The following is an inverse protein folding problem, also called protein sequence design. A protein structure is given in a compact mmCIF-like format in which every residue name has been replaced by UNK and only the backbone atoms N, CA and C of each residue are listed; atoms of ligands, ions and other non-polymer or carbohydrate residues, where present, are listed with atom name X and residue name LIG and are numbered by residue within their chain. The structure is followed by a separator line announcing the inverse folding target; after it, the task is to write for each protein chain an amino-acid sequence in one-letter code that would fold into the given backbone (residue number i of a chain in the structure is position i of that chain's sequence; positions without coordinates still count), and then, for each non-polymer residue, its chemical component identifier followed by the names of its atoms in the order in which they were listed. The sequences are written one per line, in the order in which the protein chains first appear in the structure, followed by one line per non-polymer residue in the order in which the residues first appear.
data_IF_314319532276
#
_entry.id   IF_314319532276
#
_cell.length_a   1.000
_cell.length_b   1.000
_cell.length_c   1.000
_cell.angle_alpha   90.00
_cell.angle_beta   90.00
_cell.angle_gamma   90.00
#
_symmetry.space_group_name_H-M   'P 1'
#
loop_
_entity.id
_entity.type
_entity.pdbx_description
1 polymer ?
#
# COMPACT_ATOMS: atom_id res chain seq x y z
N UNK A 1 43.53 12.22 30.82
CA UNK A 1 42.70 10.79 30.75
C UNK A 1 41.76 10.70 31.54
N UNK A 2 41.02 11.38 31.97
CA UNK A 2 39.50 11.06 33.22
C UNK A 2 38.38 11.37 32.09
N UNK A 3 38.71 12.53 31.68
CA UNK A 3 37.50 13.48 30.93
C UNK A 3 37.39 12.67 29.25
N UNK A 4 38.19 12.06 28.45
CA UNK A 4 38.03 11.63 27.25
C UNK A 4 37.63 10.03 27.91
N UNK A 5 37.55 9.39 28.54
CA UNK A 5 36.62 8.33 29.43
C UNK A 5 35.24 8.20 29.74
N UNK A 6 34.78 9.55 30.34
CA UNK A 6 33.77 9.98 30.69
C UNK A 6 32.84 10.01 29.28
N UNK A 7 33.73 10.77 28.16
CA UNK A 7 32.71 11.25 26.79
C UNK A 7 32.56 10.05 26.23
N UNK A 8 33.64 8.72 26.25
CA UNK A 8 32.85 7.20 25.46
C UNK A 8 31.93 6.62 26.34
N UNK A 9 31.98 7.12 27.45
CA UNK A 9 30.50 6.00 28.28
C UNK A 9 29.58 6.94 28.01
N UNK A 10 29.63 8.19 27.70
CA UNK A 10 28.25 8.96 27.81
C UNK A 10 27.73 8.83 25.91
N UNK A 11 29.00 8.54 24.98
CA UNK A 11 28.56 8.48 23.87
C UNK A 11 28.17 7.17 23.29
N UNK A 12 28.64 5.90 24.40
CA UNK A 12 28.32 4.66 24.29
C UNK A 12 26.71 4.64 24.87
N UNK A 13 26.51 4.90 25.73
CA UNK A 13 25.10 5.54 26.71
C UNK A 13 23.66 6.06 25.43
N UNK A 14 24.28 7.04 24.99
CA UNK A 14 23.36 7.27 23.69
C UNK A 14 23.33 6.76 22.50
N UNK A 15 24.09 5.85 21.72
CA UNK A 15 24.71 4.92 21.22
C UNK A 15 23.64 3.95 21.83
N UNK A 16 23.74 3.11 22.80
CA UNK A 16 22.87 2.20 22.61
C UNK A 16 21.25 2.58 23.55
N UNK A 17 21.24 4.01 24.13
CA UNK A 17 19.89 4.70 24.10
C UNK A 17 19.07 4.74 22.57
N UNK A 18 19.94 5.23 21.52
CA UNK A 18 19.63 5.32 19.83
C UNK A 18 19.38 3.53 19.42
N UNK A 19 19.83 2.88 20.14
CA UNK A 19 19.91 1.29 19.46
C UNK A 19 18.45 0.55 20.01
N UNK A 20 18.31 1.05 21.48
CA UNK A 20 16.81 1.16 22.38
C UNK A 20 15.98 1.51 21.89
N UNK A 21 15.70 2.53 20.98
CA UNK A 21 15.06 2.56 19.74
C UNK A 21 14.56 1.61 18.89
N UNK A 22 14.33 0.78 19.47
CA UNK A 22 13.73 -0.50 18.96
C UNK A 22 12.91 0.05 18.20
N UNK A 23 12.41 0.39 17.00
CA UNK A 23 11.60 1.07 16.55
C UNK A 23 10.39 1.11 16.85
N UNK A 24 9.16 1.24 17.04
CA UNK A 24 8.10 0.58 18.23
C UNK A 24 7.35 0.16 17.04
N UNK A 25 7.08 0.04 15.93
CA UNK A 25 6.18 -0.61 14.53
C UNK A 25 7.54 -1.33 13.37
N UNK A 26 6.96 -2.52 13.75
CA UNK A 26 7.63 -3.10 12.77
C UNK A 26 6.68 -3.60 11.13
N UNK A 27 6.71 -3.54 10.13
CA UNK A 27 5.80 -4.10 9.48
C UNK A 27 6.75 -5.02 8.44
N UNK A 28 6.52 -6.31 8.09
CA UNK A 28 7.27 -7.02 7.40
C UNK A 28 6.27 -7.69 6.41
N UNK A 29 7.15 -7.67 5.32
CA UNK A 29 6.57 -8.86 4.27
C UNK A 29 6.87 -10.28 4.26
N UNK A 30 6.43 -10.99 4.22
CA UNK A 30 6.36 -12.47 3.63
C UNK A 30 5.26 -12.88 2.55
N UNK A 31 5.32 -13.87 2.09
CA UNK A 31 4.70 -14.42 0.91
C UNK A 31 4.83 -16.16 1.26
N UNK A 32 2.87 -16.39 0.93
CA UNK A 32 2.55 -17.37 1.61
C UNK A 32 1.44 -18.06 -0.12
N UNK A 33 1.83 -19.42 -0.56
CA UNK A 33 0.58 -19.96 -1.77
C UNK A 33 -0.47 -20.82 -0.98
N UNK A 34 -1.47 -20.25 -1.49
CA UNK A 34 -2.68 -20.75 -1.12
C UNK A 34 -3.31 -21.66 -1.90
N UNK A 35 -4.04 -22.70 -1.95
CA UNK A 35 -5.21 -23.44 -3.07
C UNK A 35 -5.98 -22.44 -3.29
N UNK A 36 -6.35 -22.23 -4.66
CA UNK A 36 -7.40 -21.47 -5.31
C UNK A 36 -7.73 -21.59 -6.47
N UNK A 37 -8.64 -20.79 -7.17
CA UNK A 37 -8.83 -21.44 -8.59
C UNK A 37 -7.99 -20.52 -9.40
N UNK A 38 -8.57 -20.64 -10.69
CA UNK A 38 -8.00 -20.10 -11.77
C UNK A 38 -8.90 -18.73 -11.99
N UNK A 39 -8.06 -17.75 -12.21
CA UNK A 39 -8.93 -16.05 -12.47
C UNK A 39 -9.88 -16.13 -13.85
N UNK A 40 -9.43 -17.16 -14.47
CA UNK A 40 -10.33 -17.32 -15.94
C UNK A 40 -11.03 -18.55 -16.21
N UNK A 41 -10.79 -19.25 -15.13
CA UNK A 41 -11.13 -20.95 -15.16
C UNK A 41 -11.59 -21.17 -13.85
N UNK A 42 -12.08 -21.35 -13.77
CA UNK A 42 -12.73 -21.89 -12.55
C UNK A 42 -12.77 -23.03 -11.83
N UNK A 43 -13.25 -24.02 -13.01
CA UNK A 43 -12.63 -25.45 -12.76
C UNK A 43 -11.40 -25.45 -12.54
N UNK A 44 -10.31 -25.24 -12.75
CA UNK A 44 -8.65 -25.31 -12.39
C UNK A 44 -8.26 -24.64 -11.22
N UNK A 45 -7.75 -25.83 -10.43
CA UNK A 45 -6.89 -25.54 -9.22
C UNK A 45 -5.95 -24.86 -9.59
N UNK A 46 -5.20 -23.93 -9.07
CA UNK A 46 -4.02 -22.99 -8.50
C UNK A 46 -3.85 -23.25 -7.32
N UNK A 47 -2.27 -22.74 -7.63
CA UNK A 47 -1.64 -22.15 -5.94
C UNK A 47 -1.39 -20.68 -6.38
N UNK A 48 -2.24 -19.92 -5.59
CA UNK A 48 -2.23 -18.82 -5.40
C UNK A 48 -1.35 -17.69 -4.35
N UNK A 49 0.08 -17.54 -5.20
CA UNK A 49 0.50 -16.77 -4.19
C UNK A 49 -0.15 -14.88 -3.47
N UNK A 50 0.08 -15.08 -2.18
CA UNK A 50 -0.44 -14.22 -1.01
C UNK A 50 1.10 -13.63 -0.66
N UNK A 51 0.50 -11.90 -1.10
CA UNK A 51 1.52 -11.31 -0.13
C UNK A 51 0.71 -10.90 1.61
N UNK A 52 1.67 -11.22 2.18
CA UNK A 52 1.45 -10.70 3.90
C UNK A 52 1.85 -9.42 4.22
N UNK A 53 1.54 -8.43 4.42
CA UNK A 53 1.69 -6.97 4.92
C UNK A 53 1.61 -7.28 6.76
N UNK A 54 2.69 -7.80 7.55
CA UNK A 54 2.12 -7.75 8.93
C UNK A 54 2.49 -6.74 10.00
N UNK A 55 1.82 -6.30 10.62
CA UNK A 55 2.61 -5.05 11.14
C UNK A 55 1.90 -5.51 12.62
N UNK A 56 3.20 -4.73 13.17
CA UNK A 56 3.40 -4.94 14.78
C UNK A 56 3.70 -3.95 15.78
N UNK A 57 3.37 -3.63 16.79
CA UNK A 57 3.52 -2.90 18.06
C UNK A 57 4.33 -3.58 18.87
N UNK A 58 5.73 -3.27 18.90
CA UNK A 58 7.38 -3.92 19.73
C UNK A 58 7.40 -2.62 21.03
N UNK A 59 6.01 -1.76 21.38
CA UNK A 59 6.35 -0.92 22.54
C UNK A 59 4.86 -1.16 23.17
N UNK A 60 4.97 -0.87 24.64
CA UNK A 60 3.98 -0.17 25.66
C UNK A 60 2.87 0.57 25.11
N UNK A 61 2.96 1.23 24.24
CA UNK A 61 2.04 2.21 23.81
C UNK A 61 1.06 2.11 22.66
N UNK A 62 -0.37 2.29 23.03
CA UNK A 62 -1.18 1.87 21.72
C UNK A 62 -1.32 2.91 20.67
N UNK A 63 -0.96 2.68 19.44
CA UNK A 63 -0.72 3.62 18.20
C UNK A 63 -2.07 3.09 17.55
N UNK A 64 -1.96 4.02 16.65
CA UNK A 64 -2.73 4.24 14.97
C UNK A 64 -1.87 5.09 14.16
N UNK A 65 -2.15 4.74 13.27
CA UNK A 65 -1.42 4.96 11.74
C UNK A 65 -2.07 4.95 10.55
N UNK A 66 -2.29 5.31 9.40
CA UNK A 66 -2.93 5.00 8.29
C UNK A 66 -2.38 3.73 7.69
N UNK A 67 -2.93 2.72 7.36
CA UNK A 67 -2.12 1.75 6.33
C UNK A 67 -1.23 2.06 5.39
N UNK A 68 -0.47 1.04 5.19
CA UNK A 68 0.46 1.39 3.80
C UNK A 68 0.03 0.93 2.68
N UNK A 69 -0.67 0.42 2.17
CA UNK A 69 -1.59 -0.09 1.05
C UNK A 69 -3.28 -0.35 1.45
N UNK A 70 -3.94 0.51 0.56
CA UNK A 70 -5.67 -0.03 0.54
C UNK A 70 -5.32 -1.24 -0.03
N UNK A 71 -6.80 -1.87 0.38
CA UNK A 71 -6.99 -3.23 -0.35
C UNK A 71 -8.55 -2.86 -0.83
N UNK A 72 -8.99 -3.77 -1.83
CA UNK A 72 -10.23 -3.91 -2.80
C UNK A 72 -10.44 -5.11 -2.33
N UNK A 73 -11.34 -6.42 -1.60
CA UNK A 73 -11.03 -7.70 -1.12
C UNK A 73 -10.40 -8.38 -1.45
N UNK A 74 -9.30 -7.88 -0.60
CA UNK A 74 -7.68 -8.78 -0.74
C UNK A 74 -6.94 -8.48 -2.13
N UNK A 75 -7.32 -7.60 -2.96
CA UNK A 75 -6.55 -7.36 -3.94
C UNK A 75 -5.51 -5.94 -3.90
N UNK A 76 -4.43 -6.25 -4.51
CA UNK A 76 -3.50 -4.93 -4.78
C UNK A 76 -4.36 -3.74 -5.53
N UNK A 77 -4.06 -2.49 -5.51
CA UNK A 77 -4.38 -1.66 -6.18
C UNK A 77 -3.61 -0.93 -6.40
N UNK A 78 -3.72 -0.43 -7.83
CA UNK A 78 -2.10 -0.05 -8.92
C UNK A 78 -2.98 1.82 -9.45
N UNK A 79 -2.22 2.50 -9.77
CA UNK A 79 -2.53 3.77 -10.24
C UNK A 79 -2.43 3.35 -12.24
N UNK A 80 -3.47 3.50 -12.78
CA UNK A 80 -2.95 3.16 -14.42
C UNK A 80 -2.28 4.10 -14.88
N UNK A 81 -1.09 4.17 -15.38
CA UNK A 81 -0.03 5.22 -15.63
C UNK A 81 -0.80 6.21 -16.92
N UNK A 82 -2.01 5.81 -17.18
CA UNK A 82 -2.77 6.41 -18.28
C UNK A 82 -4.03 7.23 -17.50
N UNK A 83 -4.10 7.47 -16.41
CA UNK A 83 -5.09 7.89 -15.86
C UNK A 83 -5.18 9.41 -15.61
N UNK A 84 -4.06 10.21 -16.29
CA UNK A 84 -4.18 11.40 -16.88
C UNK A 84 -5.27 11.53 -17.90
N UNK A 85 -5.08 10.47 -18.96
CA UNK A 85 -5.52 10.49 -20.41
C UNK A 85 -6.14 9.61 -21.54
N UNK A 86 -6.73 8.67 -20.29
CA UNK A 86 -7.97 8.20 -20.65
C UNK A 86 -9.70 8.12 -20.55
N UNK A 87 -9.89 8.72 -21.54
CA UNK A 87 -11.53 9.20 -21.12
C UNK A 87 -12.16 8.27 -20.33
N UNK A 88 -13.22 8.77 -19.72
CA UNK A 88 -14.13 8.10 -18.28
C UNK A 88 -14.72 7.21 -19.36
N UNK A 89 -15.24 6.90 -20.69
CA UNK A 89 -15.70 6.18 -21.68
C UNK A 89 -14.88 4.65 -21.67
N UNK A 90 -13.58 4.55 -21.48
CA UNK A 90 -12.40 3.36 -21.44
C UNK A 90 -12.92 2.94 -20.21
N UNK A 91 -13.03 3.28 -19.46
CA UNK A 91 -13.53 2.68 -18.18
C UNK A 91 -14.71 2.29 -18.01
N UNK A 92 -15.50 2.56 -18.47
CA UNK A 92 -16.62 2.23 -19.16
C UNK A 92 -16.69 1.18 -19.79
N UNK A 93 -15.53 0.91 -20.68
CA UNK A 93 -15.94 -0.19 -22.04
C UNK A 93 -15.80 -1.48 -21.45
N UNK A 94 -17.13 -2.26 -21.32
CA UNK A 94 -17.90 -3.28 -20.90
C UNK A 94 -16.45 -4.68 -21.44
N UNK A 95 -15.43 -4.78 -22.35
CA UNK A 95 -14.28 -5.66 -22.52
C UNK A 95 -13.13 -5.34 -21.61
N UNK A 96 -13.46 -5.65 -20.31
CA UNK A 96 -12.26 -5.51 -18.96
C UNK A 96 -11.49 -6.90 -19.52
N UNK A 97 -12.46 -8.01 -20.00
CA UNK A 97 -11.81 -9.36 -19.70
C UNK A 97 -11.05 -9.30 -20.94
N UNK A 98 -10.88 -8.68 -22.00
CA UNK A 98 -10.39 -8.71 -23.28
C UNK A 98 -8.63 -7.95 -22.86
N UNK A 99 -8.72 -6.63 -22.08
CA UNK A 99 -7.53 -6.47 -21.48
C UNK A 99 -7.19 -6.93 -20.14
N UNK A 100 -7.65 -7.66 -19.44
CA UNK A 100 -7.12 -8.49 -18.55
C UNK A 100 -6.45 -9.64 -19.46
N UNK A 101 -6.68 -10.24 -20.46
CA UNK A 101 -6.44 -11.14 -21.05
C UNK A 101 -4.97 -10.76 -22.07
N UNK A 102 -5.10 -9.54 -22.61
CA UNK A 102 -4.22 -8.79 -23.79
C UNK A 102 -2.20 -8.35 -22.82
N UNK A 103 -2.39 -8.88 -21.70
CA UNK A 103 -1.05 -8.70 -20.78
C UNK A 103 0.12 -9.07 -21.52
N UNK A 104 1.24 -8.36 -21.01
CA UNK A 104 2.75 -9.20 -21.71
C UNK A 104 3.29 -10.37 -20.74
N UNK A 105 4.30 -10.16 -21.51
CA UNK A 105 4.83 -11.58 -20.67
C UNK A 105 6.43 -10.91 -20.20
N UNK A 106 6.51 -10.89 -18.93
CA UNK A 106 7.95 -10.66 -18.48
C UNK A 106 9.00 -11.77 -17.63
N UNK A 107 9.11 -12.73 -18.18
CA UNK A 107 9.98 -13.79 -17.85
C UNK A 107 11.00 -13.26 -17.03
N UNK A 108 11.41 -12.08 -18.03
CA UNK A 108 13.47 -12.24 -18.37
C UNK A 108 13.23 -11.04 -17.45
N UNK A 109 12.34 -10.03 -17.06
CA UNK A 109 12.14 -9.16 -16.77
C UNK A 109 12.21 -9.15 -14.80
N UNK A 110 13.13 -7.48 -14.30
CA UNK A 110 13.06 -7.45 -13.15
C UNK A 110 12.55 -6.07 -12.37
N UNK A 111 11.76 -6.28 -11.09
CA UNK A 111 10.96 -5.17 -11.20
C UNK A 111 10.96 -4.62 -9.44
N UNK A 112 11.20 -3.73 -9.09
CA UNK A 112 11.36 -3.08 -7.74
C UNK A 112 9.60 -2.73 -7.57
N UNK A 113 9.47 -3.15 -6.79
CA UNK A 113 7.25 -2.75 -6.00
C UNK A 113 7.40 -2.41 -5.05
N UNK A 114 7.01 -0.87 -4.78
CA UNK A 114 7.25 -0.07 -3.71
C UNK A 114 5.57 0.08 -3.46
N UNK A 115 5.36 -0.15 -2.25
CA UNK A 115 4.44 -0.13 -1.26
C UNK A 115 4.41 1.44 -1.00
N UNK A 116 3.63 2.37 -1.39
CA UNK A 116 3.33 3.75 -1.03
C UNK A 116 2.34 4.57 -0.79
N UNK A 117 1.81 5.28 0.18
CA UNK A 117 1.40 6.61 -0.07
C UNK A 117 1.64 7.62 -1.09
N UNK A 118 0.87 7.27 -2.26
CA UNK A 118 0.98 8.99 -3.37
C UNK A 118 0.09 9.32 -3.08
N UNK A 119 0.20 10.65 -2.76
CA UNK A 119 -0.96 11.79 -3.66
C UNK A 119 -2.32 11.09 -2.49
N UNK A 120 -3.30 11.50 -2.82
CA UNK A 120 -4.74 11.01 -2.26
C UNK A 120 -5.19 8.96 -1.55
N UNK A 121 -3.91 8.56 -2.43
CA UNK A 121 -3.81 6.67 -2.68
C UNK A 121 -3.13 6.62 -2.06
N UNK A 122 -3.16 4.84 -1.58
CA UNK A 122 -2.58 4.65 -1.10
C UNK A 122 -2.24 3.26 -2.35
N UNK A 123 -0.82 3.50 -2.70
CA UNK A 123 -0.78 2.39 -3.91
C UNK A 123 0.36 1.64 -4.25
N UNK A 124 -0.01 0.54 -5.39
CA UNK A 124 1.60 -0.16 -5.56
C UNK A 124 2.09 0.65 -6.41
N UNK A 125 3.69 0.52 -6.61
CA UNK A 125 4.24 1.50 -7.97
C UNK A 125 5.42 0.41 -7.89
N UNK A 126 5.44 -0.07 -10.02
CA UNK A 126 6.48 -0.83 -10.15
C UNK A 126 7.07 -0.20 -11.13
N UNK A 127 8.13 -0.44 -10.36
CA UNK A 127 9.41 0.38 -11.73
C UNK A 127 10.38 -0.92 -12.16
N UNK A 128 10.86 -0.59 -13.22
CA UNK A 128 12.10 -1.41 -13.86
C UNK A 128 13.40 -1.41 -13.19
N UNK A 129 13.84 -2.60 -12.52
CA UNK A 129 15.11 -2.48 -11.63
C UNK A 129 16.54 -1.60 -12.46
N UNK A 130 16.43 -1.42 -13.37
CA UNK A 130 17.52 -0.67 -14.13
C UNK A 130 17.19 1.37 -14.24
N UNK A 131 16.39 1.46 -13.81
CA UNK A 131 15.60 2.66 -13.65
C UNK A 131 16.21 3.52 -12.72
N UNK A 132 16.80 4.83 -13.12
CA UNK A 132 17.01 5.33 -11.73
C UNK A 132 15.84 6.50 -11.14
N UNK A 133 15.37 5.93 -9.70
CA UNK A 133 14.95 6.73 -9.19
C UNK A 133 14.51 8.51 -9.00
N UNK A 134 15.17 9.11 -9.25
CA UNK A 134 15.21 10.71 -9.20
C UNK A 134 14.68 11.31 -10.47
N UNK A 135 14.36 11.29 -11.21
CA UNK A 135 13.40 11.66 -12.14
C UNK A 135 12.05 11.59 -11.99
N UNK A 136 10.91 12.63 -12.95
CA UNK A 136 9.63 11.78 -13.53
C UNK A 136 9.53 11.17 -13.80
N UNK A 137 8.65 10.20 -13.42
CA UNK A 137 8.65 8.64 -13.75
C UNK A 137 7.29 8.70 -14.72
N UNK A 138 7.45 8.05 -15.85
CA UNK A 138 6.36 7.42 -16.70
C UNK A 138 6.00 6.42 -16.09
N UNK A 139 4.91 5.81 -16.01
CA UNK A 139 4.19 4.57 -14.84
C UNK A 139 4.41 3.53 -16.40
N UNK A 140 5.33 2.67 -15.92
CA UNK A 140 5.61 1.60 -16.64
C UNK A 140 4.76 0.45 -17.24
N UNK A 141 4.26 0.23 -18.24
CA UNK A 141 3.64 -0.54 -19.16
C UNK A 141 2.46 -1.54 -18.01
N UNK A 142 4.03 -2.30 -17.57
CA UNK A 142 3.46 -3.21 -16.08
C UNK A 142 2.55 -3.17 -15.27
N UNK A 143 2.33 -1.85 -15.21
CA UNK A 143 1.62 -1.56 -14.10
C UNK A 143 0.20 -1.21 -14.33
N UNK A 144 0.23 -0.63 -15.68
CA UNK A 144 -1.66 -0.45 -16.58
C UNK A 144 -1.96 -2.34 -17.03
N UNK A 145 -1.06 -3.26 -17.11
CA UNK A 145 -1.00 -4.52 -17.22
C UNK A 145 -1.47 -5.33 -15.95
N UNK A 146 -0.89 -4.56 -14.67
CA UNK A 146 -1.57 -5.55 -13.60
C UNK A 146 -2.74 -4.12 -13.20
N UNK A 147 -3.00 -3.69 -13.23
CA UNK A 147 -4.22 -2.78 -13.01
C UNK A 147 -5.68 -3.30 -13.38
N UNK A 148 -5.69 -3.83 -15.10
CA UNK A 148 -6.10 -4.09 -15.97
C UNK A 148 -6.51 -6.07 -15.07
N UNK A 149 -6.11 -6.43 -14.80
CA UNK A 149 -6.11 -7.86 -14.46
C UNK A 149 -6.76 -7.88 -12.86
N UNK A 150 -6.58 -6.67 -11.94
CA UNK A 150 -7.08 -6.74 -10.86
C UNK A 150 -8.14 -6.26 -10.76
N UNK A 151 -8.42 -5.15 -11.64
CA UNK A 151 -9.76 -4.40 -11.56
C UNK A 151 -11.07 -5.52 -12.38
N UNK A 152 -10.38 -6.46 -13.61
CA UNK A 152 -11.37 -7.43 -13.79
C UNK A 152 -11.64 -8.11 -12.74
N UNK A 153 -10.60 -9.33 -11.49
CA UNK A 153 -10.91 -10.13 -10.94
C UNK A 153 -12.13 -9.26 -10.13
N UNK A 154 -11.68 -7.87 -9.46
CA UNK A 154 -12.61 -7.40 -8.33
C UNK A 154 -13.48 -6.94 -9.28
N UNK A 155 -14.39 -7.03 -10.37
CA UNK A 155 -15.84 -6.80 -10.85
C UNK A 155 -16.37 -7.79 -11.25
N UNK A 156 -16.06 -8.88 -11.30
CA UNK A 156 -15.97 -10.19 -11.71
C UNK A 156 -16.87 -10.49 -10.57
N UNK A 157 -15.82 -10.62 -9.05
CA UNK A 157 -16.24 -10.76 -7.81
C UNK A 157 -17.23 -10.03 -7.44
N UNK A 158 -17.41 -9.05 -7.67
CA UNK A 158 -18.22 -7.94 -7.04
C UNK A 158 -19.82 -7.90 -8.28
N UNK A 159 -20.06 -8.83 -9.21
CA UNK A 159 -21.09 -8.80 -10.27
C UNK A 159 -21.64 -10.19 -9.28
N UNK A 160 -21.01 -11.27 -8.91
CA UNK A 160 -21.59 -12.24 -8.11
C UNK A 160 -22.18 -11.74 -6.61
N UNK A 161 -21.91 -10.56 -6.28
CA UNK A 161 -22.85 -10.20 -4.66
C UNK A 161 -24.22 -9.66 -4.82
N UNK A 162 -25.21 -10.01 -4.82
CA UNK A 162 -26.47 -9.60 -4.75
C UNK A 162 -26.73 -8.33 -3.65
N UNK A 163 -25.94 -7.67 -3.29
CA UNK A 163 -26.48 -6.66 -2.29
C UNK A 163 -25.22 -6.20 -2.49
N UNK A 164 -24.98 -4.89 -2.26
CA UNK A 164 -24.92 -3.54 -1.73
C UNK A 164 -23.83 -2.47 -2.10
N UNK A 165 -24.24 -1.01 -2.29
CA UNK A 165 -23.66 0.04 -2.16
C UNK A 165 -22.71 0.61 -1.84
N UNK A 166 -21.47 -0.47 -1.42
CA UNK A 166 -20.29 -0.23 -0.92
C UNK A 166 -19.32 0.16 -1.67
N UNK A 167 -19.57 1.26 -2.44
CA UNK A 167 -18.81 2.15 -2.62
C UNK A 167 -17.62 2.86 -1.44
N UNK A 168 -16.44 1.60 -1.37
CA UNK A 168 -15.28 1.58 -0.49
C UNK A 168 -15.31 3.14 -0.87
N UNK A 169 -15.40 4.53 -0.14
CA UNK A 169 -15.18 5.23 -0.62
C UNK A 169 -13.34 5.56 -0.58
N UNK A 170 -12.60 5.37 -1.34
CA UNK A 170 -11.40 5.01 -1.27
C UNK A 170 -10.21 6.32 -0.72
N UNK A 171 -10.94 7.77 -1.10
CA UNK A 171 -10.28 8.94 -0.83
C UNK A 171 -10.94 9.44 0.41
N UNK A 172 -10.17 10.60 1.24
CA UNK A 172 -10.51 11.12 2.14
C UNK A 172 -11.32 12.99 1.82
N UNK A 173 -12.15 13.20 2.29
CA UNK A 173 -12.56 14.52 2.36
C UNK A 173 -12.24 15.05 3.80
N UNK A 174 -11.46 16.36 3.74
CA UNK A 174 -11.13 17.04 5.05
C UNK A 174 -12.25 16.63 6.48
N UNK A 175 -13.28 16.88 5.97
CA UNK A 175 -13.87 16.21 6.75
C UNK A 175 -14.03 14.75 7.45
N UNK A 176 -13.89 14.02 6.95
CA UNK A 176 -13.67 12.78 7.33
C UNK A 176 -12.45 12.63 8.26
N UNK A 177 -11.72 12.91 8.39
CA UNK A 177 -10.61 12.76 9.54
C UNK A 177 -10.85 13.07 10.81
N UNK A 178 -12.02 13.45 11.41
CA UNK A 178 -12.43 13.13 12.48
C UNK A 178 -12.01 11.92 13.44
N UNK A 179 -11.77 12.31 14.95
CA UNK A 179 -11.43 10.94 15.39
C UNK A 179 -12.81 9.50 15.57
N UNK A 180 -13.55 10.47 15.76
CA UNK A 180 -15.16 9.80 16.09
C UNK A 180 -15.12 8.84 14.26
N UNK A 181 -15.16 9.84 13.04
CA UNK A 181 -15.32 8.70 11.66
C UNK A 181 -14.28 8.21 11.31
N UNK A 182 -12.73 8.24 11.56
CA UNK A 182 -11.65 7.49 12.03
C UNK A 182 -11.76 6.10 12.97
N UNK A 183 -12.46 6.09 13.89
CA UNK A 183 -12.58 5.09 14.59
C UNK A 183 -13.81 4.18 14.01
N UNK A 184 -15.14 4.81 13.69
CA UNK A 184 -16.23 4.40 13.45
C UNK A 184 -16.70 3.94 11.95
N UNK A 185 -16.46 4.67 10.74
CA UNK A 185 -16.77 4.99 9.14
C UNK A 185 -15.42 4.49 9.02
N UNK A 186 -14.18 4.40 8.86
CA UNK A 186 -12.59 4.56 8.07
C UNK A 186 -11.97 3.59 8.93
N UNK A 187 -11.96 2.73 9.79
CA UNK A 187 -11.31 2.02 10.57
C UNK A 187 -10.91 1.20 9.73
N UNK A 188 -11.42 0.51 8.40
CA UNK A 188 -10.57 -0.51 7.76
C UNK A 188 -9.24 0.14 7.28
N UNK A 189 -9.48 1.54 6.94
CA UNK A 189 -8.09 2.03 6.11
C UNK A 189 -6.67 2.80 6.91
N UNK A 190 -7.23 2.46 8.74
CA UNK A 190 -6.28 2.71 9.71
C UNK A 190 -5.56 1.38 10.38
N UNK A 191 -4.64 1.12 10.49
CA UNK A 191 -4.05 0.45 11.55
C UNK A 191 -4.64 0.76 13.12
N UNK A 192 -5.03 -0.15 13.96
CA UNK A 192 -4.90 0.31 15.31
C UNK A 192 -4.28 -0.92 16.28
N UNK A 193 -3.24 -0.65 17.04
CA UNK A 193 -2.62 -1.69 17.36
C UNK A 193 -2.54 -1.31 19.09
N UNK A 194 -2.93 -2.31 19.82
CA UNK A 194 -2.44 -1.91 21.31
C UNK A 194 -0.58 -2.33 21.14
N UNK A 195 -0.18 -1.82 23.07
CA UNK A 195 0.81 -2.97 23.03
C UNK A 195 1.16 -4.32 22.73
N UNK A 196 2.23 -4.60 22.02
CA UNK A 196 2.50 -5.76 21.29
C UNK A 196 1.81 -6.29 20.85
N UNK A 197 0.41 -6.28 20.29
CA UNK A 197 -0.53 -6.12 19.04
C UNK A 197 0.14 -6.39 17.73
N UNK A 198 -0.45 -7.68 16.98
CA UNK A 198 0.12 -8.22 15.55
C UNK A 198 -1.23 -7.51 14.93
N UNK A 199 -1.35 -7.14 13.73
CA UNK A 199 -1.89 -7.03 12.73
C UNK A 199 -1.73 -7.38 11.48
N UNK A 200 -2.11 -8.76 10.14
CA UNK A 200 -1.75 -8.59 8.92
C UNK A 200 -2.80 -8.76 8.06
N UNK A 201 -2.21 -7.63 6.96
CA UNK A 201 -3.38 -7.61 5.74
C UNK A 201 -2.76 -9.06 4.96
N UNK A 202 -3.42 -9.24 3.93
CA UNK A 202 -3.20 -10.27 2.52
C UNK A 202 -3.59 -9.83 1.30
N UNK A 203 -2.56 -9.99 0.35
CA UNK A 203 -2.99 -9.66 -1.05
C UNK A 203 -2.41 -10.58 -1.97
N UNK A 204 -3.32 -10.70 -2.89
CA UNK A 204 -3.81 -12.24 -3.96
C UNK A 204 -2.77 -11.25 -5.01
N UNK A 205 -1.41 -12.10 -5.49
CA UNK A 205 -0.39 -11.88 -6.04
C UNK A 205 -0.78 -12.63 -7.54
N UNK A 206 -1.83 -13.38 -8.11
CA UNK A 206 -1.87 -14.13 -8.99
C UNK A 206 -2.10 -12.85 -10.64
N UNK A 207 -2.24 -11.57 -10.37
CA UNK A 207 -1.44 -10.71 -11.44
C UNK A 207 -0.28 -11.12 -11.86
N UNK A 208 0.47 -10.63 -10.74
CA UNK A 208 1.65 -10.95 -10.99
C UNK A 208 2.64 -12.00 -11.48
N UNK A 209 1.89 -13.44 -11.31
CA UNK A 209 1.95 -14.71 -11.43
C UNK A 209 1.59 -14.94 -13.07
N UNK A 210 0.56 -14.01 -13.35
CA UNK A 210 0.16 -14.26 -15.24
C UNK A 210 0.73 -13.27 -15.44
N UNK A 211 1.01 -12.37 -15.69
CA UNK A 211 2.32 -11.37 -16.28
C UNK A 211 3.61 -11.91 -16.30
N UNK A 212 4.02 -13.15 -15.57
CA UNK A 212 5.49 -13.59 -14.93
C UNK A 212 6.58 -12.48 -14.69
N UNK A 213 7.69 -12.56 -14.26
CA UNK A 213 9.21 -12.13 -13.68
C UNK A 213 9.40 -11.93 -12.99
N UNK A 214 10.46 -11.14 -12.27
CA UNK A 214 11.12 -11.13 -10.83
C UNK A 214 10.69 -9.53 -10.53
N UNK A 215 10.32 -9.85 -9.13
CA UNK A 215 9.90 -8.78 -8.67
C UNK A 215 10.15 -8.85 -6.87
N UNK A 216 10.86 -7.52 -6.53
CA UNK A 216 11.32 -6.90 -5.26
C UNK A 216 10.50 -6.22 -4.83
N UNK A 217 9.26 -6.87 -3.86
CA UNK A 217 8.47 -6.16 -3.23
C UNK A 217 9.18 -4.96 -1.60
N UNK A 218 8.90 -3.89 -1.23
CA UNK A 218 8.89 -3.46 -0.27
C UNK A 218 8.33 -2.32 -0.03
N UNK A 219 8.26 -1.68 1.32
CA UNK A 219 7.24 -0.32 1.95
C UNK A 219 8.53 0.91 1.88
N UNK A 220 8.00 1.63 1.52
CA UNK A 220 8.64 2.72 1.74
C UNK A 220 8.88 3.91 2.90
N UNK A 221 10.38 3.61 3.30
CA UNK A 221 10.33 3.75 4.69
C UNK A 221 9.22 5.05 5.43
N UNK A 222 9.11 6.26 4.78
CA UNK A 222 8.31 7.21 5.00
C UNK A 222 6.73 6.95 4.76
N UNK A 223 6.13 6.19 4.64
CA UNK A 223 4.81 5.71 4.58
C UNK A 223 3.98 6.24 5.81
N UNK A 224 4.42 6.13 6.97
CA UNK A 224 3.62 6.51 8.17
C UNK A 224 3.85 7.99 8.23
N UNK A 225 3.42 8.67 7.18
CA UNK A 225 3.24 10.27 7.84
C UNK A 225 1.96 10.29 9.12
N UNK A 226 2.26 11.49 9.22
CA UNK A 226 1.36 12.14 10.30
C UNK A 226 0.49 13.42 10.07
N UNK A 227 -0.24 13.00 8.13
CA UNK A 227 -0.97 13.78 7.55
C UNK A 227 -1.29 13.03 6.51
N UNK A 228 -2.43 13.04 5.83
CA UNK A 228 -2.38 12.75 4.13
C UNK A 228 -2.92 13.46 3.25
N UNK A 229 -3.14 12.98 2.04
CA UNK A 229 -3.82 14.38 1.66
C UNK A 229 -5.05 13.52 1.26
N UNK A 230 -6.08 14.48 0.83
CA UNK A 230 -7.27 14.20 0.61
C UNK A 230 -7.75 14.44 -0.77
N UNK A 231 -9.06 14.64 -1.50
CA UNK A 231 -9.42 14.33 -2.69
C UNK A 231 -8.89 15.68 -3.29
N UNK A 232 -8.90 15.87 -4.26
CA UNK A 232 -8.00 16.96 -4.78
C UNK A 232 -9.37 17.66 -5.26
N UNK A 233 -9.19 19.18 -4.64
CA UNK A 233 -10.58 20.30 -5.04
C UNK A 233 -9.78 21.48 -6.17
N UNK A 234 -10.84 21.41 -6.72
CA UNK A 234 -10.45 22.62 -7.86
C UNK A 234 -10.31 24.32 -7.53
N UNK A 235 -8.88 24.59 -7.45
CA UNK A 235 -8.43 25.36 -6.87
C UNK A 235 -8.63 27.02 -8.14
N UNK A 236 -9.59 27.59 -7.98
CA UNK A 236 -10.18 28.64 -9.15
C UNK A 236 -8.29 29.80 -9.11
N UNK A 237 -8.02 29.58 -8.36
CA UNK A 237 -7.07 30.97 -8.18
C UNK A 237 -5.84 30.31 -9.10
N UNK A 238 -5.29 29.10 -9.15
CA UNK A 238 -4.51 28.60 -9.74
C UNK A 238 -4.62 27.56 -11.34
N UNK A 239 -6.62 27.60 -11.47
CA UNK A 239 -6.91 26.95 -12.40
C UNK A 239 -6.34 25.25 -12.50
N UNK A 240 -6.05 24.51 -11.28
CA UNK A 240 -5.76 23.26 -11.46
C UNK A 240 -6.47 22.40 -10.27
N UNK A 241 -6.55 21.21 -10.37
CA UNK A 241 -6.83 20.42 -9.03
C UNK A 241 -5.61 20.42 -8.01
N UNK A 242 -5.76 20.77 -6.90
CA UNK A 242 -4.97 20.79 -5.70
C UNK A 242 -5.23 19.65 -4.78
N UNK A 243 -4.09 18.84 -4.30
CA UNK A 243 -4.36 18.18 -3.12
C UNK A 243 -4.25 18.79 -1.66
N UNK A 244 -5.20 18.69 -0.77
CA UNK A 244 -5.10 19.47 0.50
C UNK A 244 -4.40 18.08 1.81
N UNK A 245 -3.13 18.68 2.15
CA UNK A 245 -2.65 18.27 3.08
C UNK A 245 -3.12 18.54 4.30
N UNK A 246 -4.25 17.24 5.03
CA UNK A 246 -4.31 17.48 6.01
C UNK A 246 -3.96 16.56 7.22
N UNK A 247 -3.35 17.01 8.42
CA UNK A 247 -3.08 16.48 9.55
C UNK A 247 -3.65 15.42 10.34
N UNK A 248 -3.61 13.96 10.43
CA UNK A 248 -4.12 13.43 11.12
C UNK A 248 -4.52 13.41 12.57
N UNK A 249 -5.42 13.15 13.12
CA UNK A 249 -5.84 13.55 14.68
C UNK A 249 -4.16 13.36 15.65
N UNK A 250 -3.52 13.63 17.04
CA UNK A 250 -3.07 12.78 17.91
C UNK A 250 -3.51 11.92 18.51
N UNK A 251 -4.20 11.50 18.33
CA UNK A 251 -5.35 10.74 18.86
C UNK A 251 -6.77 10.52 18.90
N UNK A 252 -7.01 9.28 18.70
CA UNK A 252 -8.59 8.52 18.26
C UNK A 252 -8.58 7.33 19.49
N UNK A 253 -9.68 7.77 19.57
CA UNK A 253 -9.95 6.86 21.03
C UNK A 253 -8.91 6.50 22.45
N UNK A 254 -8.39 5.06 22.45
CA UNK A 254 -7.57 5.02 23.22
C UNK A 254 -5.95 4.82 22.27
N UNK A 255 -5.94 5.31 21.15
CA UNK A 255 -4.77 5.21 20.38
C UNK A 255 -3.97 6.81 19.90
N UNK A 256 -2.79 6.41 20.38
CA UNK A 256 -1.99 7.74 20.12
C UNK A 256 -1.70 7.29 18.05
N UNK A 257 -1.29 8.27 17.51
CA UNK A 257 -0.83 8.42 16.37
C UNK A 257 0.47 8.14 16.04
N UNK A 258 0.88 7.16 15.62
CA UNK A 258 2.45 6.63 14.93
C UNK A 258 2.90 7.66 13.56
N UNK A 259 3.84 8.18 14.01
CA UNK A 259 4.21 8.67 12.72
C UNK A 259 6.07 8.41 12.50
N UNK A 260 6.87 7.96 11.57
CA UNK A 260 8.08 8.00 11.45
C UNK A 260 8.66 6.81 11.14
N UNK A 261 10.09 6.38 11.33
CA UNK A 261 10.66 5.10 10.39
C UNK A 261 9.74 3.78 11.47
N UNK A 262 9.47 2.88 10.76
CA UNK A 262 9.79 1.50 11.36
C UNK A 262 10.34 0.99 10.69
N UNK A 263 10.52 -0.06 11.41
CA UNK A 263 11.32 -1.57 10.85
C UNK A 263 10.86 -2.26 9.54
N UNK A 264 11.65 -2.76 8.94
CA UNK A 264 11.01 -3.51 7.96
C UNK A 264 12.22 -4.00 6.74
N UNK A 265 11.75 -5.58 6.10
CA UNK A 265 12.38 -6.16 5.01
C UNK A 265 11.86 -5.87 3.55
N UNK A 266 12.17 -6.64 2.65
CA UNK A 266 12.34 -6.65 1.24
C UNK A 266 12.32 -8.05 0.96
N UNK A 267 11.29 -8.54 -0.39
CA UNK A 267 11.27 -9.93 -0.39
C UNK A 267 11.40 -9.87 -2.06
N UNK A 268 11.79 -10.70 -2.28
CA UNK A 268 11.92 -11.44 -3.98
C UNK A 268 11.12 -12.34 -4.31
N UNK A 269 10.22 -11.88 -5.83
CA UNK A 269 9.89 -13.48 -5.95
C UNK A 269 9.58 -13.76 -7.56
N UNK A 270 10.15 -14.49 -7.88
CA UNK A 270 10.59 -15.27 -9.53
C UNK A 270 8.95 -16.18 -9.55
N UNK A 271 8.39 -15.42 -10.81
CA UNK A 271 7.25 -16.07 -11.09
C UNK A 271 6.87 -16.71 -12.74
#
# INVERSE_FOLDING_TARGET
MKSLKIHLIIIILLLCITSLHSQSISIELSVKWEKGTDVYNEDSIIYVPKLSITYRNNSDTNFYFKKVSESRSGLPFFIHGSLLQYPIEEYLNPNYLKRAKAHGNYTNENYKVEIKAVSFTNSWFLFNDTLNIEEEQEIDIVNDDLANIYEYIYRENYNKQPNYFEQTKIDFTEFDLTPDKILNEYSNKFIFLRAGEIYTDSYNLIGFQMIKGSFMFYISIDSLTDYIYTTPIWDNNQSKYVETKTMLPKLVGEYKLYSGKFNTNKISITF
#
